data_IF_064546920755
#
_entry.id   IF_064546920755
#
_cell.length_a   1.000
_cell.length_b   1.000
_cell.length_c   1.000
_cell.angle_alpha   90.00
_cell.angle_beta   90.00
_cell.angle_gamma   90.00
#
_symmetry.space_group_name_H-M   'P 1'
#
loop_
_entity.id
_entity.type
_entity.pdbx_description
1 polymer ?
#
# COMPACT_ATOMS: atom_id res chain seq x y z
N UNK A 1 9.91 5.46 -1.48
CA UNK A 1 10.56 4.59 -1.89
C UNK A 1 11.58 4.80 -3.29
N UNK A 2 12.27 3.79 -3.46
CA UNK A 2 13.18 3.99 -5.09
C UNK A 2 13.21 2.46 -5.74
N UNK A 3 12.77 2.34 -6.84
CA UNK A 3 12.76 0.92 -7.59
C UNK A 3 13.15 1.34 -8.99
N UNK A 4 13.71 -0.02 -9.60
CA UNK A 4 14.35 -0.24 -10.58
C UNK A 4 13.92 -0.72 -11.87
N UNK A 5 13.22 0.57 -12.89
CA UNK A 5 12.34 0.74 -13.74
C UNK A 5 12.71 0.34 -15.51
N UNK A 6 14.11 -0.23 -14.90
CA UNK A 6 14.70 -0.57 -16.54
C UNK A 6 13.49 -2.20 -16.81
N UNK A 7 13.55 -1.97 -17.97
CA UNK A 7 12.64 -3.19 -18.78
C UNK A 7 11.45 -3.99 -17.72
N UNK A 8 10.77 -2.09 -17.72
CA UNK A 8 9.63 -2.42 -16.23
C UNK A 8 8.15 -1.84 -17.45
N UNK A 9 7.49 -2.72 -17.24
CA UNK A 9 5.71 -2.01 -18.00
C UNK A 9 5.23 -1.23 -17.01
N UNK A 10 4.24 -0.09 -17.70
CA UNK A 10 3.73 0.61 -16.63
C UNK A 10 2.70 0.25 -15.19
N UNK A 11 2.77 -0.97 -15.40
CA UNK A 11 2.20 -1.78 -14.56
C UNK A 11 2.90 -2.38 -13.22
N UNK A 12 4.14 -3.14 -13.85
CA UNK A 12 5.10 -3.87 -13.39
C UNK A 12 6.26 -3.17 -12.23
N UNK A 13 6.62 -1.87 -12.82
CA UNK A 13 7.84 -1.38 -12.21
C UNK A 13 7.44 -0.65 -10.65
N UNK A 14 6.25 -1.02 -9.97
CA UNK A 14 6.35 -0.70 -8.72
C UNK A 14 5.55 -2.02 -8.24
N UNK A 15 6.90 -2.56 -7.89
CA UNK A 15 6.74 -4.41 -7.23
C UNK A 15 7.97 -4.65 -6.49
N UNK A 16 7.36 -5.59 -5.49
CA UNK A 16 8.52 -6.13 -4.73
C UNK A 16 9.74 -6.49 -5.21
N UNK A 17 9.83 -6.60 -5.75
CA UNK A 17 10.95 -7.25 -6.90
C UNK A 17 11.76 -6.45 -7.88
N UNK A 18 11.42 -4.98 -8.35
CA UNK A 18 11.74 -3.73 -8.40
C UNK A 18 12.62 -2.53 -7.46
N UNK A 19 11.74 -3.10 -6.01
CA UNK A 19 12.19 -2.46 -5.32
C UNK A 19 13.31 -2.22 -4.77
N UNK A 20 14.37 -1.24 -5.17
CA UNK A 20 15.58 -1.54 -4.27
C UNK A 20 15.81 -0.51 -2.95
N UNK A 21 15.23 0.72 -2.12
CA UNK A 21 15.19 0.99 -1.09
C UNK A 21 13.30 1.39 -0.75
N UNK A 22 13.40 1.63 0.69
CA UNK A 22 11.62 2.12 1.11
C UNK A 22 12.15 2.69 2.26
N UNK A 23 11.02 3.33 3.01
CA UNK A 23 11.36 4.22 4.14
C UNK A 23 11.17 3.23 5.41
N UNK A 24 10.65 2.24 4.88
CA UNK A 24 10.50 1.00 5.94
C UNK A 24 11.10 0.02 5.84
N UNK A 25 11.74 -0.59 6.95
CA UNK A 25 13.07 -1.38 7.56
C UNK A 25 12.46 -2.75 6.93
N UNK A 26 10.77 -3.10 7.55
CA UNK A 26 10.33 -4.35 7.74
C UNK A 26 9.75 -4.63 5.94
N UNK A 27 9.50 -3.65 5.11
CA UNK A 27 9.09 -3.89 3.80
C UNK A 27 10.00 -5.35 3.06
N UNK A 28 11.02 -4.89 3.11
CA UNK A 28 12.20 -6.36 2.41
C UNK A 28 12.17 -7.38 2.61
N UNK A 29 11.70 -7.55 3.84
CA UNK A 29 11.57 -8.43 4.80
C UNK A 29 10.45 -9.35 5.34
N UNK A 30 9.16 -8.52 4.98
CA UNK A 30 8.06 -9.18 5.02
C UNK A 30 7.43 -9.49 3.89
N UNK A 31 6.34 -10.64 3.93
CA UNK A 31 5.74 -11.17 2.68
C UNK A 31 4.41 -10.05 2.62
N UNK A 32 4.22 -9.77 1.40
CA UNK A 32 2.90 -8.93 0.73
C UNK A 32 1.71 -9.47 0.28
N UNK A 33 0.54 -9.23 0.55
CA UNK A 33 -0.51 -9.85 0.23
C UNK A 33 -1.12 -9.11 -1.37
N UNK A 34 -0.55 -6.94 -1.41
CA UNK A 34 -0.96 -6.66 -2.48
C UNK A 34 0.67 -5.79 -2.20
N UNK A 35 1.41 -5.59 -3.87
CA UNK A 35 2.48 -4.95 -3.78
C UNK A 35 2.31 -4.31 -5.69
N UNK A 36 1.27 -3.85 -5.69
CA UNK A 36 0.84 -3.14 -6.94
C UNK A 36 -0.02 -2.42 -7.38
N UNK A 37 0.17 -1.52 -8.83
CA UNK A 37 -0.44 -0.10 -9.20
C UNK A 37 -1.75 -0.63 -9.10
N UNK A 38 -1.68 -1.57 -9.59
CA UNK A 38 -3.44 -1.69 -9.28
C UNK A 38 -4.17 -2.27 -8.45
N UNK A 39 -3.11 -2.46 -7.64
CA UNK A 39 -3.99 -3.12 -6.21
C UNK A 39 -5.47 -3.81 -5.85
N UNK A 40 -6.07 -3.18 -5.42
CA UNK A 40 -7.25 -3.97 -5.02
C UNK A 40 -8.77 -3.03 -5.26
N UNK A 41 -9.62 -4.07 -5.80
CA UNK A 41 -11.37 -3.56 -5.63
C UNK A 41 -11.11 -1.76 -6.73
N UNK A 42 -10.29 -1.62 -7.75
CA UNK A 42 -10.32 -0.78 -8.18
C UNK A 42 -10.63 0.75 -7.27
N UNK A 43 -9.82 0.55 -6.01
CA UNK A 43 -10.47 1.56 -5.40
C UNK A 43 -9.10 1.80 -4.37
N UNK A 44 -8.13 1.01 -4.16
CA UNK A 44 -6.75 0.91 -3.55
C UNK A 44 -5.81 0.80 -4.52
N UNK A 45 -5.43 1.93 -4.70
CA UNK A 45 -4.01 2.11 -5.70
C UNK A 45 -2.74 2.37 -5.33
N UNK A 46 -1.71 1.55 -5.97
CA UNK A 46 -0.28 1.89 -5.39
C UNK A 46 -0.27 1.23 -4.21
N UNK A 47 -1.15 -0.13 -4.11
CA UNK A 47 -1.08 -0.83 -2.63
C UNK A 47 -0.51 -1.83 -2.09
N UNK A 48 0.69 -1.50 -1.29
CA UNK A 48 1.81 -2.29 -0.36
C UNK A 48 1.16 -2.63 1.08
N UNK A 49 0.49 -3.68 0.88
CA UNK A 49 -0.56 -4.39 1.75
C UNK A 49 0.38 -5.69 2.60
N UNK A 50 0.38 -5.61 3.77
CA UNK A 50 0.62 -6.98 4.58
C UNK A 50 -0.53 -7.87 4.23
N UNK A 51 -2.01 -7.75 5.17
CA UNK A 51 -3.11 -8.65 5.36
C UNK A 51 -3.92 -7.58 5.09
N UNK A 52 -4.95 -8.23 4.59
CA UNK A 52 -6.10 -7.48 4.11
C UNK A 52 -7.17 -8.72 4.96
N UNK A 53 -7.87 -8.28 6.14
CA UNK A 53 -8.46 -9.44 6.98
C UNK A 53 -9.92 -8.56 7.24
N UNK A 54 -10.31 -7.86 6.72
CA UNK A 54 -11.54 -6.61 6.92
C UNK A 54 -10.56 -5.59 7.48
N UNK A 55 -11.83 -3.97 8.09
CA UNK A 55 -10.83 -2.81 8.68
C UNK A 55 -10.35 -2.78 9.33
N UNK A 56 -10.64 -4.01 10.30
CA UNK A 56 -9.61 -4.13 11.67
C UNK A 56 -8.37 -5.13 11.91
N UNK A 57 -8.37 -5.70 10.40
CA UNK A 57 -6.91 -6.71 10.15
C UNK A 57 -6.01 -6.28 9.33
N UNK A 58 -6.65 -5.30 8.19
CA UNK A 58 -6.04 -4.25 7.69
C UNK A 58 -4.53 -3.79 8.01
N UNK A 59 -3.75 -4.11 7.39
CA UNK A 59 -1.90 -3.91 7.70
C UNK A 59 -1.16 -3.21 6.89
N UNK A 60 -0.33 -2.27 6.95
CA UNK A 60 -0.29 -2.24 5.70
C UNK A 60 1.18 -0.72 5.55
N UNK A 61 1.90 -0.42 4.49
CA UNK A 61 2.51 0.80 4.23
C UNK A 61 2.24 1.63 3.27
N UNK A 62 1.64 1.41 2.67
CA UNK A 62 0.63 2.42 1.36
C UNK A 62 -0.20 1.90 1.26
N UNK A 63 -0.91 3.40 0.54
CA UNK A 63 -2.25 2.64 -0.22
C UNK A 63 -2.37 4.33 -0.60
N UNK A 64 -2.99 4.37 -1.96
CA UNK A 64 -4.06 5.53 -2.71
C UNK A 64 -5.12 4.83 -2.72
N UNK A 65 -5.83 5.43 -1.81
CA UNK A 65 -7.66 5.33 -1.90
C UNK A 65 -8.32 6.27 -3.00
N UNK A 66 -8.89 5.94 -4.31
CA UNK A 66 -9.70 6.34 -4.85
C UNK A 66 -10.77 6.93 -4.87
N UNK A 67 -11.61 5.92 -3.71
CA UNK A 67 -12.88 6.29 -3.12
C UNK A 67 -13.05 5.72 -1.73
N UNK A 68 -14.11 6.46 -1.19
CA UNK A 68 -14.33 6.29 0.12
C UNK A 68 -14.98 5.24 0.32
N UNK A 69 -14.93 4.55 2.12
CA UNK A 69 -15.47 2.86 2.02
C UNK A 69 -16.00 2.88 2.96
N UNK A 70 -16.63 1.76 3.79
CA UNK A 70 -17.04 1.58 4.94
C UNK A 70 -15.67 1.50 5.98
N UNK A 71 -14.56 1.20 5.67
CA UNK A 71 -13.49 0.98 6.50
C UNK A 71 -13.31 2.57 7.01
N UNK A 72 -13.54 3.13 8.08
CA UNK A 72 -13.22 4.27 8.61
C UNK A 72 -11.83 5.09 8.08
N UNK A 73 -10.63 3.92 8.64
CA UNK A 73 -9.61 4.45 7.56
C UNK A 73 -9.51 4.90 5.94
N UNK A 74 -10.62 4.34 5.11
CA UNK A 74 -10.46 4.65 3.91
C UNK A 74 -11.42 5.84 3.32
N UNK A 75 -12.25 6.39 5.02
CA UNK A 75 -13.87 7.26 4.75
C UNK A 75 -13.23 8.76 4.80
N UNK A 76 -13.62 9.20 3.40
CA UNK A 76 -12.70 10.34 3.09
C UNK A 76 -13.88 11.14 1.87
N UNK A 77 -14.17 12.60 2.55
CA UNK A 77 -14.39 13.69 1.27
C UNK A 77 -13.75 13.77 0.38
N UNK A 78 -12.44 13.91 0.46
CA UNK A 78 -11.06 14.60 -0.21
C UNK A 78 -10.44 12.95 -0.94
N UNK A 79 -10.90 13.06 -1.88
CA UNK A 79 -10.08 12.42 -2.75
C UNK A 79 -8.67 12.16 -3.95
N UNK A 80 -7.93 11.57 -4.47
CA UNK A 80 -7.67 10.35 -3.96
C UNK A 80 -6.69 10.72 -2.80
N UNK A 81 -6.63 9.82 -1.73
CA UNK A 81 -6.57 10.04 0.38
C UNK A 81 -5.02 8.89 -0.37
N UNK A 82 -3.93 9.95 -0.36
CA UNK A 82 -3.05 9.34 -0.08
C UNK A 82 -2.23 8.69 1.74
N UNK A 83 -2.12 7.34 2.01
CA UNK A 83 -2.31 6.60 3.65
C UNK A 83 -1.24 5.83 3.55
N UNK A 84 -0.33 6.16 4.08
CA UNK A 84 1.42 5.78 4.29
C UNK A 84 1.62 5.14 5.95
N UNK A 85 2.21 4.30 6.35
CA UNK A 85 3.02 4.53 7.69
C UNK A 85 3.70 5.58 8.13
N UNK A 86 3.33 6.29 9.21
CA UNK A 86 4.55 7.11 9.67
C UNK A 86 5.46 6.60 11.00
N UNK A 87 5.31 5.10 10.65
CA UNK A 87 6.17 4.46 11.39
C UNK A 87 7.75 4.08 10.52
N UNK A 88 8.68 3.49 11.04
CA UNK A 88 9.51 2.93 10.23
C UNK A 88 9.22 1.56 9.90
N UNK A 89 8.17 0.94 10.19
CA UNK A 89 7.69 -0.19 9.88
C UNK A 89 6.39 -0.32 9.15
N UNK A 90 5.40 -1.23 8.99
CA UNK A 90 3.81 -1.48 8.83
C UNK A 90 3.13 -1.06 9.76
N UNK A 91 2.37 -0.23 9.31
CA UNK A 91 0.92 -0.02 10.38
C UNK A 91 -0.24 -0.46 10.20
N UNK A 92 -1.08 -1.21 11.47
CA UNK A 92 -2.41 -1.56 11.14
C UNK A 92 -3.39 -0.37 11.04
N UNK A 93 -4.21 -0.34 10.02
CA UNK A 93 -5.40 1.03 9.26
C UNK A 93 -6.47 1.03 10.17
N UNK A 94 -6.39 -0.16 11.19
CA UNK A 94 -7.82 -0.04 12.11
C UNK A 94 -7.33 -0.01 13.10
N UNK A 95 -6.22 0.68 13.71
CA UNK A 95 -6.06 1.11 14.76
C UNK A 95 -5.83 2.72 14.76
N UNK A 96 -5.93 3.70 13.82
CA UNK A 96 -5.49 4.93 13.53
C UNK A 96 -6.81 5.46 14.15
#
# INVERSE_FOLDING_TARGET
MVFNGRNTSVQNWFSAQNLKSSPWNDLLTSSTNYFSVDGYNDRRRFYVSRSHFGCLGDAGWLVISEQSSLCIWETSLVLPRFLYSSKSSKTSWGAL
#
